data_IF_891043790440
#
_entry.id   IF_891043790440
#
_cell.length_a   1.000
_cell.length_b   1.000
_cell.length_c   1.000
_cell.angle_alpha   90.00
_cell.angle_beta   90.00
_cell.angle_gamma   90.00
#
_symmetry.space_group_name_H-M   'P 1'
#
loop_
_entity.id
_entity.type
_entity.pdbx_description
1 polymer ?
#
# COMPACT_ATOMS: atom_id res chain seq x y z
N UNK A 1 -45.58 -14.03 9.30
CA UNK A 1 -44.89 -12.97 9.49
C UNK A 1 -43.06 -13.13 9.33
N UNK A 2 -43.15 -12.95 7.80
CA UNK A 2 -41.37 -13.12 7.81
C UNK A 2 -41.15 -11.84 8.66
N UNK A 3 -39.89 -11.92 9.15
CA UNK A 3 -38.43 -11.33 9.95
C UNK A 3 -38.69 -9.80 8.55
N UNK A 4 -39.10 -8.81 8.84
CA UNK A 4 -38.66 -7.65 8.35
C UNK A 4 -37.41 -7.74 7.91
N UNK A 5 -36.77 -7.49 6.70
CA UNK A 5 -35.01 -7.55 6.69
C UNK A 5 -35.32 -6.07 6.84
N UNK A 6 -34.11 -5.92 8.21
CA UNK A 6 -33.56 -4.70 8.56
C UNK A 6 -32.68 -4.54 7.91
N UNK A 7 -33.15 -3.93 6.52
CA UNK A 7 -31.73 -3.21 5.98
C UNK A 7 -30.56 -2.19 7.01
N UNK A 8 -29.64 -3.07 6.99
CA UNK A 8 -28.30 -2.57 7.51
C UNK A 8 -28.50 -1.03 7.19
N UNK A 9 -28.90 0.10 8.28
CA UNK A 9 -28.71 1.13 7.83
C UNK A 9 -27.72 2.02 7.78
N UNK A 10 -26.47 2.17 7.37
CA UNK A 10 -25.46 2.44 7.76
C UNK A 10 -25.22 4.04 8.00
N UNK A 11 -25.49 4.92 9.10
CA UNK A 11 -25.41 6.41 9.18
C UNK A 11 -24.04 7.09 9.13
N UNK A 12 -23.66 8.20 8.88
CA UNK A 12 -22.66 8.85 9.22
C UNK A 12 -22.05 9.01 10.63
N UNK A 13 -22.44 8.85 11.40
CA UNK A 13 -22.74 8.87 13.22
C UNK A 13 -21.73 7.13 13.09
N UNK A 14 -22.48 5.74 12.40
CA UNK A 14 -21.93 5.05 12.34
C UNK A 14 -20.61 4.55 11.66
N UNK A 15 -20.77 5.06 10.28
CA UNK A 15 -19.22 5.21 9.99
C UNK A 15 -17.97 5.90 10.32
N UNK A 16 -18.68 7.21 11.72
CA UNK A 16 -17.49 7.60 11.76
C UNK A 16 -16.63 7.25 13.45
N UNK A 17 -17.78 6.24 14.17
CA UNK A 17 -17.64 5.83 15.18
C UNK A 17 -16.64 4.21 14.51
N UNK A 18 -16.84 3.46 13.39
CA UNK A 18 -16.31 2.57 12.72
C UNK A 18 -14.89 2.89 12.53
N UNK A 19 -14.79 4.17 12.05
CA UNK A 19 -13.26 4.46 11.35
C UNK A 19 -12.45 5.01 12.57
N UNK A 20 -12.50 5.75 13.55
CA UNK A 20 -12.40 5.91 15.08
C UNK A 20 -11.74 4.50 15.28
N UNK A 21 -12.68 3.26 15.67
CA UNK A 21 -12.30 2.38 15.92
C UNK A 21 -11.10 1.70 15.42
N UNK A 22 -11.25 1.60 13.93
CA UNK A 22 -10.46 1.63 13.04
C UNK A 22 -9.07 1.89 12.79
N UNK A 23 -8.73 3.04 13.18
CA UNK A 23 -7.49 4.02 13.82
C UNK A 23 -6.85 3.54 15.06
N UNK A 24 -7.64 2.77 15.93
CA UNK A 24 -7.28 2.62 17.69
C UNK A 24 -6.80 1.51 17.38
N UNK A 25 -7.14 0.63 16.60
CA UNK A 25 -6.56 -0.86 16.30
C UNK A 25 -5.85 -0.48 14.86
N UNK A 26 -5.35 0.11 14.49
CA UNK A 26 -4.35 0.28 13.66
C UNK A 26 -2.97 1.03 13.93
N UNK A 27 -3.40 1.60 14.98
CA UNK A 27 -2.42 2.28 16.06
C UNK A 27 -1.74 0.96 16.71
N UNK A 28 -2.77 0.47 17.66
CA UNK A 28 -2.47 -0.25 18.30
C UNK A 28 -1.81 -2.05 17.68
N UNK A 29 -1.87 -1.77 16.79
CA UNK A 29 -1.18 -2.85 15.23
C UNK A 29 0.16 -2.73 15.24
N UNK A 30 0.33 -1.05 14.97
CA UNK A 30 1.90 -0.50 14.44
C UNK A 30 2.47 -0.94 16.19
N UNK A 31 2.20 -0.32 17.17
CA UNK A 31 2.87 -0.18 18.08
C UNK A 31 3.33 -1.96 18.48
N UNK A 32 2.53 -2.71 18.15
CA UNK A 32 3.01 -4.33 18.66
C UNK A 32 3.66 -4.88 17.51
N UNK A 33 3.41 -4.33 16.35
CA UNK A 33 5.11 -4.80 15.15
C UNK A 33 6.18 -4.34 15.34
N UNK A 34 6.21 -2.48 16.37
CA UNK A 34 7.55 -2.18 16.58
C UNK A 34 8.59 -2.67 17.74
N UNK A 35 7.21 -3.34 18.66
CA UNK A 35 7.54 -4.27 19.89
C UNK A 35 8.31 -5.61 19.41
N UNK A 36 7.63 -6.38 18.67
CA UNK A 36 8.31 -7.46 17.70
C UNK A 36 9.56 -7.23 16.97
N UNK A 37 9.59 -6.29 16.34
CA UNK A 37 10.79 -5.85 15.40
C UNK A 37 11.97 -5.69 16.52
N UNK A 38 11.78 -4.94 17.63
CA UNK A 38 12.45 -4.47 18.73
C UNK A 38 13.03 -5.57 19.76
N UNK A 39 12.28 -6.79 19.84
CA UNK A 39 12.33 -7.74 20.57
C UNK A 39 13.30 -8.87 19.36
N UNK A 40 13.09 -8.77 18.28
CA UNK A 40 13.78 -9.57 17.43
C UNK A 40 15.31 -9.21 17.29
N UNK A 41 15.20 -7.68 17.31
CA UNK A 41 16.70 -7.24 16.93
C UNK A 41 17.80 -7.21 18.48
N UNK A 42 16.64 -7.21 19.38
CA UNK A 42 17.87 -7.21 21.17
C UNK A 42 17.88 -8.86 20.89
N UNK A 43 17.33 -9.87 20.48
CA UNK A 43 17.51 -11.34 20.69
C UNK A 43 18.34 -11.50 19.62
N UNK A 44 19.06 -10.58 18.93
CA UNK A 44 20.23 -10.99 17.55
C UNK A 44 21.15 -9.86 18.39
N UNK A 45 20.81 -9.31 19.26
CA UNK A 45 22.19 -8.69 19.73
C UNK A 45 22.21 -7.24 18.76
N UNK A 46 21.20 -6.70 18.19
CA UNK A 46 21.45 -6.27 16.86
C UNK A 46 20.42 -4.60 17.61
N UNK A 47 21.54 -3.32 17.32
CA UNK A 47 21.28 -2.15 17.86
C UNK A 47 19.78 -1.81 17.12
N UNK A 48 18.38 -1.33 18.30
CA UNK A 48 17.30 -1.26 17.36
C UNK A 48 17.46 0.21 16.82
N UNK A 49 17.03 0.17 15.75
CA UNK A 49 17.17 1.87 14.48
C UNK A 49 16.02 2.87 15.61
N UNK A 50 16.68 4.14 15.63
CA UNK A 50 16.09 4.70 15.91
C UNK A 50 14.45 5.06 15.33
N UNK A 51 13.69 4.87 14.21
CA UNK A 51 13.09 4.77 13.61
C UNK A 51 11.77 3.90 14.15
N UNK A 52 12.22 2.90 14.39
CA UNK A 52 11.45 1.72 15.70
C UNK A 52 11.49 1.81 16.74
N UNK A 53 12.62 2.54 17.33
CA UNK A 53 12.28 2.79 18.84
C UNK A 53 11.44 4.74 19.17
N UNK A 54 11.56 4.95 18.37
CA UNK A 54 10.74 6.58 18.56
C UNK A 54 9.04 6.20 18.63
N UNK A 55 8.57 6.65 19.39
CA UNK A 55 7.23 6.60 19.55
C UNK A 55 6.41 7.48 18.67
N UNK A 56 7.28 8.62 17.94
CA UNK A 56 6.41 9.63 17.58
C UNK A 56 6.17 9.27 16.11
N UNK A 57 4.69 9.58 16.50
CA UNK A 57 3.11 8.94 15.54
C UNK A 57 3.18 10.21 14.30
N UNK A 58 3.72 11.30 13.89
CA UNK A 58 4.01 11.71 12.57
C UNK A 58 4.86 11.13 12.02
N UNK A 59 4.14 10.81 10.44
CA UNK A 59 5.19 10.16 9.70
C UNK A 59 5.80 11.49 9.37
N UNK A 60 7.18 11.64 9.51
CA UNK A 60 8.18 12.50 9.43
C UNK A 60 8.13 12.20 7.81
N UNK A 61 7.96 13.00 6.94
CA UNK A 61 8.31 13.12 5.35
C UNK A 61 9.77 12.33 5.36
N UNK A 62 10.32 11.23 5.13
CA UNK A 62 11.63 11.42 5.61
C UNK A 62 11.75 11.06 4.03
N UNK A 63 12.86 12.42 3.71
CA UNK A 63 13.11 12.84 1.95
C UNK A 63 14.59 11.41 1.60
N UNK A 64 15.01 10.70 2.71
CA UNK A 64 15.71 9.96 2.69
C UNK A 64 15.18 8.58 3.25
N UNK A 65 16.11 7.35 2.80
CA UNK A 65 15.69 6.27 2.69
C UNK A 65 16.97 5.73 4.14
N UNK A 66 15.68 5.04 4.91
CA UNK A 66 16.12 4.59 6.43
C UNK A 66 17.41 3.51 6.45
N UNK A 67 18.61 3.88 6.24
CA UNK A 67 19.86 2.86 5.55
C UNK A 67 19.89 1.95 7.46
N UNK A 68 20.01 2.99 8.44
CA UNK A 68 20.14 2.57 9.53
C UNK A 68 19.06 1.18 9.94
N UNK A 69 17.61 1.39 9.34
CA UNK A 69 16.88 0.25 9.63
C UNK A 69 16.81 -0.85 8.64
N UNK A 70 17.21 -0.24 7.07
CA UNK A 70 18.13 -1.38 6.18
C UNK A 70 19.16 -2.38 6.75
N UNK A 71 20.45 -1.66 7.37
CA UNK A 71 21.30 -2.20 7.87
C UNK A 71 21.07 -2.89 8.46
N UNK A 72 20.13 -2.66 9.72
CA UNK A 72 19.51 -3.85 11.11
C UNK A 72 18.96 -4.76 10.78
N UNK A 73 18.00 -4.89 9.52
CA UNK A 73 17.30 -5.55 9.25
C UNK A 73 18.08 -6.54 8.21
N UNK A 74 18.65 -6.16 7.36
CA UNK A 74 19.64 -6.95 6.78
C UNK A 74 20.59 -7.78 7.66
N UNK A 75 20.92 -7.15 8.85
CA UNK A 75 22.07 -7.94 9.65
C UNK A 75 20.89 -9.39 10.18
N UNK A 76 19.82 -8.66 10.74
CA UNK A 76 18.73 -9.76 11.58
C UNK A 76 18.66 -10.84 10.73
N UNK A 77 18.14 -10.63 9.24
CA UNK A 77 18.55 -11.28 8.54
C UNK A 77 19.62 -12.80 8.12
N UNK A 78 20.73 -12.31 8.16
CA UNK A 78 21.51 -12.91 7.94
C UNK A 78 21.98 -13.91 9.40
N UNK A 79 21.71 -13.28 10.49
CA UNK A 79 22.65 -13.77 11.94
C UNK A 79 21.09 -15.10 12.48
N UNK A 80 20.35 -14.51 12.02
CA UNK A 80 18.96 -15.73 12.47
C UNK A 80 18.64 -16.14 11.17
N UNK A 81 19.45 -16.59 10.20
CA UNK A 81 18.78 -17.27 9.00
C UNK A 81 17.20 -16.83 8.35
N UNK A 82 16.52 -15.90 8.42
CA UNK A 82 15.32 -15.81 8.34
C UNK A 82 15.27 -16.19 6.94
N UNK A 83 14.47 -16.93 6.33
CA UNK A 83 13.58 -17.63 4.66
C UNK A 83 12.71 -15.66 5.04
N UNK A 84 12.72 -15.38 3.01
CA UNK A 84 11.63 -14.54 2.95
C UNK A 84 10.69 -14.64 3.58
N UNK A 85 9.89 -15.79 3.50
CA UNK A 85 8.40 -15.70 4.36
C UNK A 85 8.55 -15.24 5.62
N UNK A 86 9.65 -15.81 6.43
CA UNK A 86 9.92 -14.97 7.79
C UNK A 86 9.99 -13.74 8.39
N UNK A 87 10.82 -13.60 7.53
CA UNK A 87 11.51 -12.16 7.07
C UNK A 87 10.13 -10.97 7.06
N UNK A 88 9.13 -11.60 5.64
CA UNK A 88 8.16 -10.46 5.79
C UNK A 88 7.15 -10.63 6.80
N UNK A 89 6.59 -12.45 7.17
CA UNK A 89 5.77 -11.81 8.26
C UNK A 89 5.92 -11.30 9.58
N UNK A 90 7.44 -11.39 9.98
CA UNK A 90 8.26 -10.47 10.93
C UNK A 90 7.77 -8.25 10.77
N UNK A 91 8.47 -8.48 9.44
CA UNK A 91 8.20 -6.70 9.05
C UNK A 91 6.41 -6.58 8.84
N UNK A 92 5.80 -7.65 8.89
CA UNK A 92 4.03 -7.20 9.18
C UNK A 92 3.12 -7.48 10.12
N UNK A 93 3.97 -8.04 10.93
CA UNK A 93 3.74 -8.49 12.42
C UNK A 93 2.36 -9.62 12.01
N UNK A 94 3.21 -10.52 11.19
CA UNK A 94 2.03 -12.03 11.23
C UNK A 94 2.40 -13.19 11.75
N UNK A 95 1.37 -13.37 12.79
CA UNK A 95 1.75 -14.83 13.53
C UNK A 95 0.40 -15.03 13.89
N UNK A 96 0.66 -16.89 14.33
CA UNK A 96 -0.42 -17.64 14.33
C UNK A 96 -1.78 -17.14 14.79
N UNK A 97 -2.40 -16.13 15.63
CA UNK A 97 -3.74 -15.83 16.18
C UNK A 97 -3.73 -14.12 15.29
N UNK A 98 -3.23 -14.09 14.52
CA UNK A 98 -3.56 -12.80 13.53
C UNK A 98 -2.43 -13.07 12.12
N UNK A 99 -2.99 -13.79 11.10
CA UNK A 99 -2.06 -13.73 10.14
C UNK A 99 -2.32 -12.85 8.87
N UNK A 100 -2.87 -11.68 9.16
CA UNK A 100 -3.44 -10.83 8.20
C UNK A 100 -1.87 -10.34 7.65
N UNK A 101 -1.55 -9.83 6.18
CA UNK A 101 -0.97 -9.04 6.02
C UNK A 101 -0.57 -7.65 6.16
N UNK A 102 -1.95 -7.02 5.98
CA UNK A 102 -2.31 -5.72 6.50
C UNK A 102 -3.29 -5.41 6.97
N UNK A 103 -2.97 -5.27 8.30
CA UNK A 103 -3.32 -4.56 9.96
C UNK A 103 -4.81 -3.71 9.57
N UNK A 104 -4.50 -2.83 8.57
CA UNK A 104 -5.45 -1.99 7.87
C UNK A 104 -6.66 -2.92 7.65
N UNK A 105 -6.60 -3.73 7.40
CA UNK A 105 -8.01 -4.26 6.30
C UNK A 105 -8.41 -5.40 7.89
N UNK A 106 -9.85 -5.28 8.11
CA UNK A 106 -10.37 -5.85 9.05
C UNK A 106 -11.41 -6.90 8.59
N UNK A 107 -10.99 -7.80 8.16
CA UNK A 107 -12.02 -9.17 7.68
C UNK A 107 -13.13 -8.77 7.83
N UNK A 108 -13.35 -8.70 9.32
CA UNK A 108 -15.00 -8.73 9.83
C UNK A 108 -15.98 -7.39 9.16
N UNK A 109 -15.17 -6.44 9.59
CA UNK A 109 -16.11 -5.37 8.85
C UNK A 109 -15.76 -5.34 7.27
N UNK A 110 -14.75 -5.57 6.62
CA UNK A 110 -15.30 -6.21 5.00
C UNK A 110 -16.10 -6.91 5.09
N UNK A 111 -16.72 -7.80 5.66
CA UNK A 111 -17.51 -9.34 5.34
C UNK A 111 -18.92 -8.18 5.54
N UNK A 112 -19.02 -7.20 6.57
CA UNK A 112 -20.01 -6.85 7.14
C UNK A 112 -20.27 -5.18 5.92
N UNK A 113 -19.58 -4.58 5.73
CA UNK A 113 -19.46 -3.53 4.65
C UNK A 113 -19.78 -3.76 2.89
N UNK A 114 -19.33 -5.12 2.88
CA UNK A 114 -19.58 -5.22 1.26
C UNK A 114 -20.32 -6.60 1.16
N UNK A 115 -20.99 -6.56 2.10
CA UNK A 115 -22.83 -7.39 1.88
C UNK A 115 -23.60 -7.23 1.13
N UNK A 116 -23.85 -8.38 -0.11
CA UNK A 116 -24.17 -7.91 -1.59
C UNK A 116 -23.34 -7.52 -2.73
N UNK A 117 -22.18 -7.31 -2.14
CA UNK A 117 -21.07 -6.97 -3.35
C UNK A 117 -20.71 -8.66 -4.38
N UNK A 118 -20.73 -8.72 -5.65
CA UNK A 118 -20.43 -9.85 -5.98
C UNK A 118 -19.07 -10.26 -5.96
N UNK A 119 -17.87 -9.60 -5.17
CA UNK A 119 -16.41 -9.88 -4.81
C UNK A 119 -16.37 -9.93 -3.82
N UNK A 120 -17.68 -9.74 -2.78
CA UNK A 120 -17.22 -9.85 -1.30
C UNK A 120 -15.92 -10.57 -0.73
N UNK A 121 -16.09 -11.77 -1.17
CA UNK A 121 -15.84 -13.08 -0.26
C UNK A 121 -14.46 -13.14 -0.83
N UNK A 122 -13.94 -12.63 -2.29
CA UNK A 122 -12.81 -12.15 -2.67
C UNK A 122 -11.84 -11.03 -1.92
N UNK A 123 -12.64 -10.26 -1.29
CA UNK A 123 -11.92 -8.71 -0.76
C UNK A 123 -11.81 -9.47 0.75
N UNK A 124 -12.78 -10.25 1.24
CA UNK A 124 -12.74 -10.43 2.86
C UNK A 124 -11.36 -11.44 2.49
N UNK A 125 -11.17 -12.68 1.52
CA UNK A 125 -10.21 -13.35 1.59
C UNK A 125 -8.70 -12.67 1.35
N UNK A 126 -8.71 -12.15 0.31
CA UNK A 126 -7.21 -10.97 0.11
C UNK A 126 -7.02 -10.37 1.74
N UNK A 127 -8.35 -9.74 2.20
CA UNK A 127 -8.15 -8.60 3.92
C UNK A 127 -7.12 -10.06 4.46
N UNK A 128 -7.98 -11.30 4.46
CA UNK A 128 -7.24 -12.44 5.49
C UNK A 128 -6.32 -12.69 5.13
N UNK A 129 -5.85 -13.38 4.25
CA UNK A 129 -4.83 -13.98 3.49
C UNK A 129 -3.44 -13.73 2.69
N UNK A 130 -3.72 -11.90 2.39
CA UNK A 130 -3.32 -11.35 1.39
C UNK A 130 -3.91 -12.07 -0.26
N UNK A 131 -3.06 -11.01 -1.22
CA UNK A 131 -3.26 -11.31 -2.62
C UNK A 131 -2.21 -13.17 -2.72
N UNK A 132 -3.13 -13.78 -3.06
CA UNK A 132 -2.30 -14.90 -3.74
C UNK A 132 -2.43 -15.08 -5.30
N UNK A 133 -1.32 -15.21 -6.26
CA UNK A 133 -1.76 -15.37 -7.44
C UNK A 133 -0.95 -16.83 -8.20
N UNK A 134 -1.50 -17.35 -9.15
CA UNK A 134 -1.14 -18.58 -10.14
C UNK A 134 -0.37 -18.06 -11.33
N UNK A 135 0.28 -18.68 -11.58
CA UNK A 135 1.23 -18.33 -12.53
C UNK A 135 0.99 -19.70 -13.58
N UNK A 136 0.48 -19.19 -15.06
CA UNK A 136 1.34 -20.15 -15.73
C UNK A 136 2.26 -20.92 -16.17
N UNK A 137 3.48 -19.77 -16.28
CA UNK A 137 4.73 -20.70 -16.04
C UNK A 137 5.61 -20.08 -15.27
N UNK A 138 5.56 -20.86 -14.14
CA UNK A 138 6.76 -19.98 -12.83
C UNK A 138 7.99 -20.07 -13.48
N UNK A 139 8.49 -18.95 -13.09
CA UNK A 139 9.83 -18.51 -13.38
C UNK A 139 10.72 -18.92 -12.30
N UNK A 140 12.01 -19.49 -12.13
CA UNK A 140 13.43 -19.04 -11.30
C UNK A 140 13.23 -17.67 -11.10
N UNK A 141 14.32 -17.91 -9.72
CA UNK A 141 14.93 -17.03 -9.15
C UNK A 141 15.84 -15.88 -10.10
N UNK A 142 15.66 -14.92 -9.97
CA UNK A 142 16.65 -13.68 -10.46
C UNK A 142 18.22 -13.86 -9.93
N UNK A 143 19.11 -13.60 -10.47
CA UNK A 143 20.81 -13.64 -9.99
C UNK A 143 21.14 -12.41 -9.16
N UNK A 144 19.94 -11.27 -10.37
CA UNK A 144 20.71 -10.13 -10.13
C UNK A 144 19.52 -8.68 -10.97
N UNK A 145 19.13 -7.53 -10.36
CA UNK A 145 18.22 -6.49 -10.68
C UNK A 145 18.62 -6.62 -12.25
N UNK A 146 17.60 -5.80 -12.99
CA UNK A 146 17.65 -5.66 -14.41
C UNK A 146 18.07 -3.97 -14.38
N UNK A 147 18.14 -3.23 -14.95
CA UNK A 147 18.06 -1.99 -14.88
C UNK A 147 16.76 -0.96 -15.14
N UNK A 148 16.32 -0.04 -13.85
CA UNK A 148 15.31 0.44 -13.92
C UNK A 148 15.23 1.19 -15.53
N UNK A 149 14.23 1.87 -16.05
CA UNK A 149 13.45 2.75 -16.72
C UNK A 149 14.38 3.81 -17.02
N UNK A 150 14.19 4.72 -17.88
CA UNK A 150 15.17 5.68 -18.16
C UNK A 150 14.54 6.92 -17.61
N UNK A 151 13.27 7.12 -17.43
CA UNK A 151 12.54 7.67 -16.57
C UNK A 151 13.09 7.65 -14.82
N UNK A 152 12.38 6.78 -14.38
CA UNK A 152 13.18 6.35 -13.02
C UNK A 152 14.29 6.70 -12.52
N UNK A 153 15.40 6.18 -13.95
CA UNK A 153 17.10 7.31 -13.15
C UNK A 153 16.97 8.79 -13.72
N UNK A 154 16.33 8.84 -14.88
CA UNK A 154 15.79 10.26 -14.40
C UNK A 154 15.67 11.08 -13.84
N UNK A 155 14.47 10.49 -12.59
CA UNK A 155 13.70 11.36 -11.52
C UNK A 155 14.10 10.25 -10.32
N UNK A 156 15.67 10.16 -10.11
CA UNK A 156 16.51 9.34 -8.70
C UNK A 156 16.05 9.90 -7.66
N UNK A 157 16.25 11.07 -7.58
CA UNK A 157 15.53 11.75 -6.13
C UNK A 157 13.96 11.72 -5.43
N UNK A 158 13.07 11.73 -6.59
CA UNK A 158 11.90 11.25 -6.38
C UNK A 158 11.44 9.99 -5.93
N UNK A 159 12.28 8.91 -7.00
CA UNK A 159 12.33 7.71 -6.80
C UNK A 159 12.90 7.37 -5.14
N UNK A 160 13.96 8.03 -4.65
CA UNK A 160 13.97 7.36 -3.79
C UNK A 160 13.12 8.28 -2.18
N UNK A 161 12.67 9.13 -2.70
CA UNK A 161 11.86 10.29 -1.54
C UNK A 161 10.78 9.03 -1.49
N UNK A 162 10.04 8.86 -2.81
CA UNK A 162 9.05 7.39 -2.71
C UNK A 162 8.77 6.17 -1.90
N UNK A 163 9.99 5.89 -1.94
CA UNK A 163 10.77 4.25 -1.28
C UNK A 163 10.68 4.76 -0.45
N UNK A 164 11.53 5.75 0.31
CA UNK A 164 11.41 6.10 1.72
C UNK A 164 10.56 6.57 2.70
N UNK A 165 9.30 7.17 2.02
CA UNK A 165 8.66 7.22 2.88
C UNK A 165 7.60 6.23 2.24
N UNK A 166 7.50 5.37 1.58
CA UNK A 166 7.30 3.98 1.70
C UNK A 166 7.87 2.81 2.66
N UNK A 167 8.64 2.65 2.93
CA UNK A 167 9.55 2.49 4.17
C UNK A 167 9.21 2.53 5.78
N UNK A 168 8.81 4.40 5.81
CA UNK A 168 8.56 4.51 6.97
C UNK A 168 6.69 4.63 7.75
N UNK A 169 6.46 4.03 6.15
CA UNK A 169 4.90 3.58 6.13
C UNK A 169 4.67 2.74 6.89
N UNK A 170 5.85 1.91 6.14
CA UNK A 170 5.94 -0.16 6.61
C UNK A 170 5.47 -0.87 5.64
N UNK A 171 4.92 0.47 4.50
CA UNK A 171 4.49 -0.39 2.85
C UNK A 171 5.74 -0.94 2.53
N UNK A 172 7.02 -0.71 2.35
CA UNK A 172 8.03 -1.16 2.02
C UNK A 172 8.86 -1.75 2.80
N UNK A 173 9.47 -3.25 2.53
CA UNK A 173 10.93 -3.37 3.46
C UNK A 173 11.87 -3.08 2.77
N UNK A 174 12.66 -2.66 2.91
CA UNK A 174 13.97 -1.98 2.24
C UNK A 174 15.10 -2.80 3.12
N UNK A 175 16.00 -3.79 2.04
CA UNK A 175 16.82 -4.96 2.12
C UNK A 175 18.21 -4.86 1.41
N UNK A 176 19.30 -4.75 1.86
CA UNK A 176 20.57 -5.10 0.80
C UNK A 176 20.51 -6.36 0.35
N UNK A 177 20.98 -5.57 -0.89
CA UNK A 177 20.50 -6.66 -2.24
C UNK A 177 22.01 -7.96 -2.30
N UNK A 178 22.46 -7.89 -1.50
CA UNK A 178 23.30 -8.78 -1.39
C UNK A 178 22.51 -10.02 -0.07
N UNK A 179 21.90 -9.63 0.61
CA UNK A 179 21.30 -10.40 2.05
C UNK A 179 19.87 -10.74 1.13
N UNK A 180 18.86 -9.96 0.28
CA UNK A 180 17.83 -10.06 -0.61
C UNK A 180 18.10 -11.49 -1.53
N UNK A 181 19.30 -11.48 -2.46
CA UNK A 181 19.91 -12.42 -3.29
C UNK A 181 19.83 -13.65 -3.04
N UNK A 182 20.24 -13.83 -1.27
CA UNK A 182 20.19 -15.36 -0.75
C UNK A 182 18.82 -16.01 -0.20
N UNK A 183 17.97 -15.47 -0.78
CA UNK A 183 16.97 -16.13 -0.19
C UNK A 183 16.33 -17.28 -1.71
N UNK A 184 17.21 -17.17 -2.94
CA UNK A 184 17.06 -17.83 -3.86
C UNK A 184 15.36 -17.76 -4.86
N UNK A 185 14.36 -16.80 -4.14
CA UNK A 185 13.19 -16.80 -4.26
C UNK A 185 12.81 -15.68 -4.99
N UNK A 186 13.64 -14.61 -5.34
CA UNK A 186 13.25 -13.26 -5.47
C UNK A 186 13.10 -13.20 -7.30
N UNK A 187 11.91 -12.49 -7.51
CA UNK A 187 12.22 -11.75 -9.40
C UNK A 187 11.65 -10.11 -9.25
N UNK A 188 12.88 -10.01 -9.78
CA UNK A 188 12.98 -8.49 -9.93
C UNK A 188 12.17 -7.80 -11.02
N UNK A 189 11.17 -6.90 -10.95
CA UNK A 189 10.78 -5.71 -11.70
C UNK A 189 11.62 -4.23 -11.97
N UNK A 190 11.54 -3.78 -13.07
CA UNK A 190 12.06 -2.24 -13.37
C UNK A 190 10.97 -1.38 -12.52
N UNK A 191 11.18 -0.51 -11.88
CA UNK A 191 10.89 0.89 -11.47
C UNK A 191 10.70 1.94 -12.99
N UNK A 192 9.28 2.58 -12.87
CA UNK A 192 9.27 3.47 -13.76
C UNK A 192 8.85 4.97 -13.00
N UNK A 193 8.91 6.18 -13.97
CA UNK A 193 8.58 7.24 -12.71
C UNK A 193 7.62 8.21 -13.89
N UNK A 194 6.61 8.39 -13.58
CA UNK A 194 5.85 9.28 -14.43
C UNK A 194 5.93 10.72 -13.48
N UNK A 195 5.56 11.83 -14.59
CA UNK A 195 5.70 13.41 -13.64
C UNK A 195 3.92 13.34 -13.07
N UNK A 196 3.93 13.62 -12.05
CA UNK A 196 2.90 14.67 -11.46
C UNK A 196 2.46 15.49 -11.90
N UNK A 197 1.15 15.73 -12.12
CA UNK A 197 0.47 17.34 -12.87
C UNK A 197 0.66 18.25 -11.55
N UNK A 198 1.29 19.33 -11.89
CA UNK A 198 1.37 20.24 -11.20
C UNK A 198 2.48 19.96 -9.36
N UNK A 199 3.08 19.24 -10.12
CA UNK A 199 4.33 18.92 -9.35
C UNK A 199 5.65 19.19 -9.81
N UNK A 200 7.03 19.74 -9.53
CA UNK A 200 8.11 19.56 -9.88
C UNK A 200 8.85 18.19 -9.67
N UNK A 201 9.00 17.39 -11.58
CA UNK A 201 9.54 16.29 -11.35
C UNK A 201 10.76 15.71 -10.79
N UNK A 202 11.54 16.61 -10.62
CA UNK A 202 13.09 16.64 -9.67
C UNK A 202 12.47 16.52 -7.41
N UNK A 203 11.33 16.99 -7.82
CA UNK A 203 10.99 16.69 -6.60
C UNK A 203 9.39 15.75 -6.41
N UNK A 204 8.98 15.48 -6.87
CA UNK A 204 7.65 14.55 -6.89
C UNK A 204 7.12 13.92 -8.47
N UNK A 205 7.85 12.28 -8.72
CA UNK A 205 7.06 11.93 -9.79
C UNK A 205 6.05 10.72 -8.91
N UNK A 206 5.19 9.87 -9.46
CA UNK A 206 4.54 9.03 -9.39
C UNK A 206 5.68 8.11 -9.83
N UNK A 207 5.80 6.99 -8.76
CA UNK A 207 6.60 5.90 -8.79
C UNK A 207 5.91 4.63 -9.22
N UNK A 208 5.87 3.58 -10.15
CA UNK A 208 5.62 2.64 -11.03
C UNK A 208 6.17 1.67 -10.55
N UNK A 209 5.89 0.66 -10.22
CA UNK A 209 6.74 -0.73 -10.29
C UNK A 209 6.19 -1.44 -11.20
N UNK A 210 6.77 -1.25 -12.55
CA UNK A 210 6.27 -2.35 -13.81
C UNK A 210 6.65 -3.61 -13.80
N UNK A 211 5.25 -4.18 -13.57
CA UNK A 211 4.85 -5.65 -13.21
C UNK A 211 5.01 -5.90 -14.83
N UNK A 212 4.79 -5.37 -16.13
CA UNK A 212 4.81 -5.69 -17.28
C UNK A 212 5.69 -5.90 -18.16
N UNK A 213 7.08 -5.21 -17.53
CA UNK A 213 8.48 -5.40 -18.17
C UNK A 213 9.07 -6.71 -17.65
N UNK A 214 9.76 -7.47 -18.35
CA UNK A 214 10.10 -7.35 -19.61
C UNK A 214 9.00 -8.01 -20.40
N UNK A 215 8.00 -7.70 -21.48
CA UNK A 215 6.69 -8.10 -22.27
C UNK A 215 6.90 -9.62 -22.00
N UNK A 216 7.23 -10.73 -22.44
CA UNK A 216 6.86 -12.14 -22.96
C UNK A 216 7.26 -12.87 -21.04
N UNK A 217 7.97 -12.48 -20.47
CA UNK A 217 9.00 -12.98 -19.23
C UNK A 217 8.16 -12.13 -17.92
N UNK A 218 7.70 -11.04 -18.19
CA UNK A 218 7.30 -10.60 -16.87
C UNK A 218 6.19 -10.65 -15.75
N UNK A 219 6.18 -10.37 -14.61
CA UNK A 219 4.84 -11.02 -14.08
C UNK A 219 3.57 -11.21 -14.21
N UNK A 220 3.05 -9.82 -15.26
CA UNK A 220 1.71 -9.73 -15.50
C UNK A 220 1.65 -10.63 -16.86
N UNK A 221 3.08 -10.99 -17.86
CA UNK A 221 2.77 -11.74 -18.94
C UNK A 221 2.34 -13.50 -18.10
N UNK A 222 2.84 -13.44 -17.26
CA UNK A 222 2.91 -15.23 -16.36
C UNK A 222 1.68 -15.50 -15.32
N UNK A 223 1.15 -14.61 -15.36
CA UNK A 223 0.01 -14.55 -14.25
C UNK A 223 -1.07 -14.96 -14.40
N UNK A 224 -2.17 -15.85 -14.24
CA UNK A 224 -3.43 -16.62 -14.65
C UNK A 224 -4.48 -15.24 -14.88
N UNK A 225 -5.26 -15.01 -15.89
CA UNK A 225 -6.45 -14.32 -15.57
C UNK A 225 -7.12 -14.92 -14.33
N UNK A 226 -7.26 -16.14 -14.84
CA UNK A 226 -8.80 -16.68 -14.01
C UNK A 226 -9.15 -16.71 -13.06
N UNK A 227 -7.95 -16.43 -11.87
CA UNK A 227 -8.46 -16.01 -10.52
C UNK A 227 -8.70 -14.39 -10.39
N UNK A 228 -8.53 -13.57 -11.05
CA UNK A 228 -9.08 -12.50 -11.41
C UNK A 228 -10.55 -12.09 -11.70
N UNK A 229 -11.41 -11.59 -10.68
CA UNK A 229 -12.30 -11.05 -10.92
C UNK A 229 -13.26 -10.33 -12.12
N UNK A 230 -14.08 -11.17 -12.77
CA UNK A 230 -14.25 -10.08 -14.44
C UNK A 230 -14.47 -8.66 -14.15
N UNK A 231 -13.89 -7.83 -14.66
CA UNK A 231 -13.94 -6.15 -14.39
C UNK A 231 -15.07 -5.93 -15.72
N UNK A 232 -16.66 -6.03 -14.53
CA UNK A 232 -17.50 -5.06 -15.40
C UNK A 232 -17.72 -3.79 -14.89
N UNK A 233 -16.99 -2.74 -15.85
CA UNK A 233 -16.96 -1.68 -16.08
C UNK A 233 -18.64 -0.85 -15.95
N UNK A 234 -19.27 -0.65 -15.29
CA UNK A 234 -20.71 0.22 -15.27
C UNK A 234 -20.34 1.33 -15.77
N UNK A 235 -20.95 1.88 -16.64
CA UNK A 235 -20.59 3.60 -17.36
C UNK A 235 -20.66 4.68 -16.21
N UNK A 236 -19.81 5.39 -16.39
CA UNK A 236 -19.33 6.69 -15.94
C UNK A 236 -20.26 7.93 -15.54
N UNK A 237 -21.19 7.24 -16.57
CA UNK A 237 -22.67 8.54 -16.57
C UNK A 237 -23.33 7.73 -15.17
N UNK A 238 -23.68 6.48 -15.66
CA UNK A 238 -24.40 5.65 -14.35
C UNK A 238 -23.81 5.95 -12.97
N UNK A 239 -22.66 5.57 -12.73
CA UNK A 239 -22.00 5.65 -11.52
C UNK A 239 -22.28 7.47 -11.31
N UNK A 240 -21.87 8.39 -11.86
CA UNK A 240 -21.96 9.33 -11.52
C UNK A 240 -23.33 9.84 -11.09
N UNK A 241 -24.48 9.56 -11.69
CA UNK A 241 -26.23 9.37 -11.59
C UNK A 241 -26.10 8.83 -10.35
N UNK A 242 -25.85 7.80 -9.68
CA UNK A 242 -25.85 6.83 -8.59
C UNK A 242 -25.17 8.04 -7.49
N UNK A 243 -24.25 8.40 -7.80
CA UNK A 243 -23.31 9.23 -6.53
C UNK A 243 -24.17 10.22 -6.60
N UNK A 244 -24.77 10.78 -7.78
CA UNK A 244 -25.50 12.00 -7.47
C UNK A 244 -27.14 12.36 -6.35
N UNK A 245 -27.24 10.74 -6.72
CA UNK A 245 -28.73 10.59 -6.50
C UNK A 245 -28.92 9.82 -4.56
N UNK A 246 -27.45 9.55 -4.70
CA UNK A 246 -27.17 9.17 -2.71
C UNK A 246 -27.31 10.61 -2.23
N UNK A 247 -26.31 11.96 -3.31
CA UNK A 247 -26.32 12.87 -2.33
C UNK A 247 -27.37 13.51 -2.47
N UNK A 248 -28.37 13.35 -3.20
CA UNK A 248 -29.36 14.15 -3.32
C UNK A 248 -30.54 13.62 -2.14
N UNK A 249 -30.58 12.30 -2.03
CA UNK A 249 -31.72 11.22 -0.81
C UNK A 249 -30.79 11.46 0.38
N UNK A 250 -29.14 11.86 0.48
CA UNK A 250 -28.71 11.71 1.70
C UNK A 250 -29.06 13.47 2.40
N UNK A 251 -28.94 14.38 1.35
CA UNK A 251 -29.42 16.06 1.63
C UNK A 251 -30.54 16.25 2.09
N UNK A 252 -31.69 14.93 1.63
CA UNK A 252 -32.81 15.01 1.99
C UNK A 252 -33.25 14.18 2.70
N UNK A 253 -32.38 13.02 3.70
CA UNK A 253 -32.68 12.62 4.81
C UNK A 253 -31.95 14.01 6.07
N UNK A 254 -31.00 14.46 5.59
CA UNK A 254 -30.60 15.39 6.80
C UNK A 254 -31.49 17.22 6.84
N UNK A 255 -32.34 17.24 5.96
CA UNK A 255 -32.94 18.76 5.84
C UNK A 255 -34.01 18.12 6.74
N UNK A 256 -34.45 16.71 7.05
CA UNK A 256 -35.56 16.81 7.72
C UNK A 256 -35.22 16.36 9.26
N UNK A 257 -33.59 16.81 9.70
CA UNK A 257 -33.38 17.03 11.07
C UNK A 257 -32.31 18.42 11.58
N UNK A 258 -32.53 18.93 10.35
CA UNK A 258 -31.49 20.40 10.95
C UNK A 258 -32.37 21.79 10.21
N UNK A 259 -33.49 22.38 10.44
CA UNK A 259 -33.28 23.68 10.29
C UNK A 259 -32.68 24.50 11.60
N UNK A 260 -31.72 25.21 10.97
CA UNK A 260 -30.42 25.80 11.44
C UNK A 260 -28.99 24.92 11.37
N UNK A 261 -28.60 25.28 10.50
CA UNK A 261 -27.37 26.08 10.41
C UNK A 261 -27.21 26.78 9.22
N UNK A 262 -26.82 27.39 8.46
CA UNK A 262 -26.35 28.16 7.14
C UNK A 262 -24.98 28.65 7.44
N UNK A 263 -24.23 28.60 5.93
CA UNK A 263 -22.96 29.35 5.62
C UNK A 263 -22.14 28.64 6.56
N UNK A 264 -20.91 28.43 5.46
CA UNK A 264 -19.57 28.01 5.61
C UNK A 264 -19.22 26.62 5.85
N UNK A 265 -19.02 26.10 4.44
CA UNK A 265 -17.14 25.30 4.01
C UNK A 265 -17.11 25.86 3.03
N UNK A 266 -16.40 26.90 2.80
CA UNK A 266 -15.44 27.15 1.40
C UNK A 266 -14.59 25.94 1.06
N UNK A 267 -14.25 25.44 0.53
CA UNK A 267 -13.14 24.08 -0.11
C UNK A 267 -12.19 25.04 -0.31
N UNK A 268 -11.39 25.15 0.51
CA UNK A 268 -9.73 26.20 0.04
C UNK A 268 -9.20 25.12 -0.62
N UNK A 269 -8.71 25.28 -1.82
CA UNK A 269 -7.71 24.41 -2.49
C UNK A 269 -6.22 25.24 -1.85
N UNK A 270 -5.18 25.11 -0.98
CA UNK A 270 -4.31 25.96 -1.30
C UNK A 270 -3.18 25.46 -2.08
N UNK A 271 -2.75 26.27 -3.22
CA UNK A 271 -1.64 25.95 -4.33
C UNK A 271 -0.63 26.59 -3.24
N UNK A 272 0.47 25.92 -3.72
CA UNK A 272 1.82 26.34 -3.19
C UNK A 272 2.70 27.49 -2.14
N UNK A 273 3.74 26.99 -1.68
CA UNK A 273 4.58 27.89 -1.81
C UNK A 273 6.02 26.59 -1.45
N UNK A 274 7.35 27.60 -1.54
CA UNK A 274 8.54 26.55 -1.99
C UNK A 274 9.54 26.91 -1.91
N UNK A 275 10.47 25.82 -1.81
CA UNK A 275 12.45 26.13 -1.40
C UNK A 275 13.03 25.47 0.02
N UNK A 276 13.73 24.99 -0.74
CA UNK A 276 15.16 25.27 -0.27
C UNK A 276 15.86 23.64 -0.42
N UNK A 277 17.23 24.44 -1.22
CA UNK A 277 18.45 23.82 -1.66
C UNK A 277 19.00 22.42 -1.55
N UNK A 278 19.34 21.81 -2.89
CA UNK A 278 20.98 21.22 -3.37
C UNK A 278 21.60 19.49 -2.68
N UNK A 279 22.17 18.95 -3.80
CA UNK A 279 23.37 18.15 -3.80
C UNK A 279 23.11 16.89 -3.65
N UNK A 280 22.95 16.30 -4.99
CA UNK A 280 22.80 14.53 -5.44
C UNK A 280 23.73 13.89 -4.90
N UNK A 281 23.38 12.40 -4.76
CA UNK A 281 24.46 11.34 -5.43
C UNK A 281 23.75 9.98 -5.95
N UNK A 282 24.21 9.51 -6.46
CA UNK A 282 23.79 8.29 -7.02
C UNK A 282 23.76 7.13 -5.96
N UNK A 283 23.42 5.71 -5.45
CA UNK A 283 23.67 4.72 -5.57
C UNK A 283 22.53 3.70 -5.47
N UNK A 284 22.60 2.50 -5.59
CA UNK A 284 21.42 1.81 -5.51
C UNK A 284 21.33 0.60 -4.68
N UNK A 285 19.54 0.94 -4.14
CA UNK A 285 18.96 -0.31 -3.53
C UNK A 285 17.92 -0.87 -4.30
N UNK A 286 17.71 -2.11 -3.78
CA UNK A 286 16.93 -3.01 -4.53
C UNK A 286 15.46 -3.13 -3.15
N UNK A 287 14.26 -3.21 -3.69
CA UNK A 287 13.08 -2.96 -3.05
C UNK A 287 12.61 -4.83 -3.47
N UNK A 288 11.59 -4.84 -2.24
CA UNK A 288 10.39 -6.05 -2.24
C UNK A 288 9.33 -5.21 -1.79
N UNK A 289 8.77 -5.07 -3.67
CA UNK A 289 7.40 -4.47 -3.24
C UNK A 289 6.26 -5.43 -2.88
N UNK A 290 5.65 -4.51 -1.43
CA UNK A 290 4.35 -5.30 -0.83
C UNK A 290 3.21 -4.60 -1.60
N UNK A 291 2.69 -5.25 -2.35
CA UNK A 291 0.86 -5.00 -2.84
C UNK A 291 0.95 -3.35 -2.61
N UNK A 292 0.45 -2.90 -3.87
CA UNK A 292 0.12 -1.60 -4.50
C UNK A 292 -0.55 -2.16 -6.08
N UNK A 293 -1.55 -2.55 -5.88
CA UNK A 293 -2.35 -3.11 -6.95
C UNK A 293 -3.33 -2.71 -7.28
N UNK A 294 -4.10 -1.76 -6.59
CA UNK A 294 -4.79 -1.18 -7.51
C UNK A 294 -4.95 0.52 -8.05
N UNK A 295 -3.72 0.83 -8.61
CA UNK A 295 -4.26 2.29 -9.56
C UNK A 295 -2.85 2.38 -10.68
N UNK A 296 -1.90 1.37 -10.94
CA UNK A 296 -1.29 1.40 -11.85
C UNK A 296 -2.00 0.83 -13.44
N UNK A 297 -3.50 -0.39 -12.84
CA UNK A 297 -3.94 -0.82 -13.57
C UNK A 297 -4.80 0.58 -15.06
N UNK A 298 -5.22 1.60 -14.76
CA UNK A 298 -6.23 2.65 -15.27
C UNK A 298 -5.25 3.24 -16.16
N UNK A 299 -4.03 3.18 -16.75
CA UNK A 299 -3.47 4.40 -17.38
C UNK A 299 -3.25 3.18 -19.12
N UNK A 300 -2.99 1.74 -18.69
CA UNK A 300 -2.90 1.47 -20.22
C UNK A 300 -3.90 1.50 -21.14
N UNK A 301 -5.10 1.55 -20.22
CA UNK A 301 -6.65 0.96 -21.57
C UNK A 301 -6.79 2.27 -22.09
N UNK A 302 -6.22 3.44 -21.75
CA UNK A 302 -6.51 4.47 -22.54
C UNK A 302 -6.01 4.89 -24.00
N UNK A 303 -5.14 3.69 -24.37
CA UNK A 303 -4.03 4.04 -25.43
C UNK A 303 -4.30 3.29 -26.82
N UNK A 304 -5.55 2.17 -26.44
CA UNK A 304 -5.56 1.27 -27.21
C UNK A 304 -7.35 1.47 -27.93
N UNK A 305 -7.69 2.26 -27.67
CA UNK A 305 -9.21 2.39 -28.27
C UNK A 305 -9.16 4.29 -29.37
#
# INVERSE_FOLDING_TARGET
PRPRDQTLRVTPSTVNQVQTTLRIRLHKAELARRASLTASFRHAGIRTPNTIASISTLASETSTIDHDLCNAFSKLVSQSSLSLSATIALWRDEYARDPRPNKALDPEWLDILLHGYRHHRAAVNAATHGVSHTFNSPRGPDIKPGRNHKSARQFGSALERSIASGQATGTYLVVKLSRALQWHELQFSPFDCVEKKGADPAFEARLIHDLSYPDDSSINARSTIDDLPDLDYESVRRLAKRMLKVRIDWSRCHQASRLTLLDHIVVNWPSSTCRYHSAGLDLPLTMVPLEEQSHSWCQERAHAH
#
